data_IF_183947757038
#
_entry.id   IF_183947757038
#
_cell.length_a   1.000
_cell.length_b   1.000
_cell.length_c   1.000
_cell.angle_alpha   90.00
_cell.angle_beta   90.00
_cell.angle_gamma   90.00
#
_symmetry.space_group_name_H-M   'P 1'
#
loop_
_entity.id
_entity.type
_entity.pdbx_description
1 polymer ?
#
# COMPACT_ATOMS: atom_id res chain seq x y z
N UNK A 1 -18.17 -16.07 -17.49
CA UNK A 1 -17.69 -16.60 -16.42
C UNK A 1 -18.06 -16.05 -15.22
N UNK A 2 -17.82 -16.57 -14.24
CA UNK A 2 -18.48 -16.43 -12.70
C UNK A 2 -17.02 -15.37 -12.27
N UNK A 3 -17.67 -14.35 -11.50
CA UNK A 3 -15.99 -13.76 -11.02
C UNK A 3 -15.47 -14.90 -9.63
N UNK A 4 -13.76 -14.87 -10.16
CA UNK A 4 -13.38 -15.29 -9.23
C UNK A 4 -12.08 -14.14 -8.12
N UNK A 5 -12.52 -14.58 -6.95
CA UNK A 5 -11.68 -13.70 -5.49
C UNK A 5 -10.39 -13.44 -6.70
N UNK A 6 -9.55 -12.46 -6.23
CA UNK A 6 -8.10 -12.68 -6.79
C UNK A 6 -7.43 -13.42 -5.69
N UNK A 7 -6.05 -13.81 -6.29
CA UNK A 7 -5.11 -14.60 -4.80
C UNK A 7 -4.08 -14.15 -5.04
N UNK A 8 -3.29 -14.41 -3.70
CA UNK A 8 -1.67 -13.94 -3.61
C UNK A 8 -1.09 -15.42 -4.00
N UNK A 9 -0.35 -15.18 -4.55
CA UNK A 9 1.37 -15.82 -4.49
C UNK A 9 0.95 -17.46 -3.79
N UNK A 10 0.76 -17.03 -2.36
CA UNK A 10 0.53 -18.09 -1.54
C UNK A 10 -0.74 -18.60 -0.90
N UNK A 11 -1.66 -18.57 -2.68
CA UNK A 11 -3.05 -19.54 -2.85
C UNK A 11 -4.07 -18.71 -1.59
N UNK A 12 -3.72 -17.79 -1.21
CA UNK A 12 -4.69 -17.28 0.06
C UNK A 12 -5.75 -15.94 -0.75
N UNK A 13 -6.81 -15.64 -0.91
CA UNK A 13 -7.59 -14.77 -1.05
C UNK A 13 -6.87 -13.26 -0.55
N UNK A 14 -6.78 -12.91 -1.61
CA UNK A 14 -6.70 -10.75 -1.30
C UNK A 14 -7.59 -10.13 -0.37
N UNK A 15 -7.59 -9.53 0.34
CA UNK A 15 -8.67 -8.55 1.23
C UNK A 15 -8.23 -7.29 0.13
N UNK A 16 -9.37 -6.45 0.33
CA UNK A 16 -9.23 -5.04 -0.30
C UNK A 16 -8.93 -4.23 0.89
N UNK A 17 -7.94 -3.57 0.62
CA UNK A 17 -7.35 -2.79 2.03
C UNK A 17 -7.27 -1.07 1.70
N UNK A 18 -7.05 -0.43 2.67
CA UNK A 18 -6.45 1.32 2.75
C UNK A 18 -5.81 1.03 3.66
N UNK A 19 -4.33 1.68 3.11
CA UNK A 19 -3.19 2.31 3.86
C UNK A 19 -3.25 3.58 4.07
N UNK A 20 -3.27 4.12 5.14
CA UNK A 20 -3.42 5.38 5.78
C UNK A 20 -1.76 5.55 5.48
N UNK A 21 -1.37 6.80 4.62
CA UNK A 21 0.06 6.97 4.38
C UNK A 21 -0.18 8.42 5.22
N UNK A 22 1.37 8.55 5.55
CA UNK A 22 2.08 9.66 5.62
C UNK A 22 3.16 10.08 5.70
N UNK A 23 3.83 11.63 5.59
CA UNK A 23 5.03 11.90 4.88
C UNK A 23 6.02 12.73 6.16
N UNK A 24 6.85 12.19 6.05
CA UNK A 24 8.00 12.87 7.22
C UNK A 24 9.28 13.16 6.29
N UNK A 25 9.99 14.46 6.75
CA UNK A 25 11.32 14.56 6.34
C UNK A 25 12.26 14.90 7.05
N UNK A 26 13.17 14.22 7.52
CA UNK A 26 14.35 14.15 7.79
C UNK A 26 16.00 14.32 7.30
N UNK A 27 16.55 15.60 8.14
CA UNK A 27 17.98 16.12 7.45
C UNK A 27 18.81 14.25 8.30
N UNK A 28 19.68 14.12 7.24
CA UNK A 28 20.68 13.27 7.67
C UNK A 28 21.74 14.17 7.93
N UNK A 29 22.23 13.62 9.40
CA UNK A 29 23.38 13.60 9.89
C UNK A 29 24.84 13.45 9.29
N UNK A 30 25.82 13.99 9.14
CA UNK A 30 27.19 13.64 8.80
C UNK A 30 27.76 12.12 9.32
N UNK A 31 26.96 11.19 10.40
CA UNK A 31 27.13 10.17 10.71
C UNK A 31 26.00 8.89 10.40
N UNK A 32 25.13 9.40 9.18
CA UNK A 32 24.53 8.49 8.04
C UNK A 32 23.29 8.43 9.09
N UNK A 33 22.93 9.00 9.93
CA UNK A 33 21.34 8.69 10.70
C UNK A 33 20.58 9.97 10.79
N UNK A 34 19.45 9.90 11.10
CA UNK A 34 17.97 10.70 10.83
C UNK A 34 18.13 11.58 11.81
N UNK A 35 18.38 13.42 11.71
CA UNK A 35 18.08 13.80 12.26
C UNK A 35 17.02 14.00 13.59
N UNK A 36 17.16 13.63 14.93
CA UNK A 36 15.88 13.65 15.63
C UNK A 36 14.66 14.68 15.62
N UNK A 37 14.88 15.69 15.09
CA UNK A 37 14.10 16.36 14.60
C UNK A 37 13.40 16.77 13.74
N UNK A 38 12.36 16.73 12.99
CA UNK A 38 11.61 16.64 11.21
C UNK A 38 11.72 17.65 11.34
N UNK A 39 12.38 17.51 9.65
CA UNK A 39 12.61 18.81 9.04
C UNK A 39 11.74 19.24 8.21
N UNK A 40 10.56 18.53 7.61
CA UNK A 40 9.43 19.08 7.40
C UNK A 40 7.94 18.54 7.95
N UNK A 41 7.16 18.68 8.53
CA UNK A 41 6.06 18.04 8.87
C UNK A 41 4.51 18.40 8.23
N UNK A 42 4.44 17.68 7.06
CA UNK A 42 3.36 18.44 5.69
C UNK A 42 2.09 17.33 6.68
N UNK A 43 1.36 18.08 7.64
CA UNK A 43 0.41 17.49 7.83
C UNK A 43 -0.93 17.63 6.92
N UNK A 44 -0.72 18.83 5.31
CA UNK A 44 -1.60 18.74 4.53
C UNK A 44 -1.50 18.01 3.22
N UNK A 45 -0.83 16.60 3.54
CA UNK A 45 -0.79 15.40 2.38
C UNK A 45 -2.36 14.82 3.23
N UNK A 46 -3.76 15.47 2.51
CA UNK A 46 -4.88 15.20 2.92
C UNK A 46 -4.85 13.72 2.56
N UNK A 47 -5.41 13.16 4.30
CA UNK A 47 -6.28 11.73 4.28
C UNK A 47 -5.61 11.04 3.34
N UNK A 48 -4.52 10.33 3.02
CA UNK A 48 -3.75 10.16 1.37
C UNK A 48 -3.92 8.56 2.28
N UNK A 49 -5.34 7.83 1.58
CA UNK A 49 -5.33 6.34 1.81
C UNK A 49 -4.78 5.78 0.33
N UNK A 50 -3.68 5.10 0.78
CA UNK A 50 -3.56 3.67 -0.50
C UNK A 50 -4.19 2.56 -0.73
N UNK A 51 -5.10 2.50 -1.55
CA UNK A 51 -5.85 1.18 -1.71
C UNK A 51 -4.91 0.15 -2.48
N UNK A 52 -5.24 -1.03 -1.77
CA UNK A 52 -3.69 -2.27 -2.12
C UNK A 52 -5.17 -3.49 -1.92
N UNK A 53 -5.16 -4.59 -2.81
CA UNK A 53 -5.22 -5.86 -2.62
C UNK A 53 -4.07 -6.66 -1.70
N UNK A 54 -4.57 -6.97 0.01
CA UNK A 54 -3.29 -7.18 0.92
C UNK A 54 -3.76 -8.88 1.09
N UNK A 55 -2.46 -9.51 1.08
CA UNK A 55 -2.41 -11.13 1.98
C UNK A 55 -2.38 -11.41 3.23
N UNK A 56 -3.52 -10.94 4.26
CA UNK A 56 -3.49 -11.14 5.46
C UNK A 56 -1.75 -12.87 6.32
N UNK A 57 -1.75 -13.26 4.91
CA UNK A 57 -0.45 -14.85 5.60
C UNK A 57 0.77 -14.57 5.21
N UNK A 58 1.11 -13.66 4.08
CA UNK A 58 2.18 -12.85 3.58
C UNK A 58 3.19 -11.86 3.62
N UNK A 59 1.82 -11.10 4.15
CA UNK A 59 2.07 -9.50 4.14
C UNK A 59 2.38 -9.21 2.35
N UNK A 60 1.84 -9.35 1.48
CA UNK A 60 2.14 -9.16 -0.11
C UNK A 60 1.19 -8.34 0.17
N UNK A 61 1.35 -6.79 -0.24
CA UNK A 61 0.11 -5.96 -1.27
C UNK A 61 0.41 -6.17 -2.65
N UNK A 62 -0.80 -5.75 -3.09
CA UNK A 62 -0.74 -5.78 -4.62
C UNK A 62 -1.88 -4.56 -5.43
N UNK A 63 -1.18 -3.73 -6.17
CA UNK A 63 -2.25 -2.70 -6.38
C UNK A 63 -3.72 -3.02 -7.38
N UNK A 64 -4.75 -2.70 -7.19
CA UNK A 64 -5.63 -2.73 -7.27
C UNK A 64 -6.31 -2.79 -8.85
N UNK A 65 -6.60 -3.45 -9.50
CA UNK A 65 -6.92 -3.40 -11.02
C UNK A 65 -8.90 -3.28 -11.58
N UNK A 66 -9.00 -3.18 -12.36
CA UNK A 66 -10.70 -3.72 -12.81
C UNK A 66 -10.22 -4.28 -13.92
N UNK A 67 -11.30 -5.65 -13.82
CA UNK A 67 -11.49 -6.48 -15.18
C UNK A 67 -12.87 -5.63 -16.10
N UNK A 68 -12.98 -5.86 -17.36
CA UNK A 68 -14.03 -5.33 -18.24
C UNK A 68 -15.26 -4.70 -17.71
N UNK A 69 -15.42 -5.83 -16.38
CA UNK A 69 -17.07 -5.74 -15.96
C UNK A 69 -16.72 -4.67 -14.40
N UNK A 70 -15.39 -4.06 -14.55
CA UNK A 70 -15.43 -3.07 -12.93
C UNK A 70 -14.92 -3.94 -11.47
N UNK A 71 -14.64 -5.28 -11.68
CA UNK A 71 -14.31 -6.03 -10.43
C UNK A 71 -13.29 -6.66 -10.37
N UNK A 72 -12.83 -6.17 -8.88
CA UNK A 72 -11.30 -6.28 -8.36
C UNK A 72 -10.34 -7.40 -9.11
N UNK A 73 -9.44 -6.86 -9.60
CA UNK A 73 -8.57 -7.82 -10.00
C UNK A 73 -6.95 -7.88 -9.66
N UNK A 74 -6.21 -8.47 -9.37
CA UNK A 74 -4.75 -8.45 -8.45
C UNK A 74 -4.14 -7.89 -9.82
N UNK A 75 -3.33 -6.40 -9.57
CA UNK A 75 -2.23 -6.17 -10.45
C UNK A 75 -0.98 -5.93 -9.75
N UNK A 76 -0.04 -5.97 -10.18
CA UNK A 76 1.37 -5.93 -9.62
C UNK A 76 1.98 -5.54 -8.10
N UNK A 77 2.67 -6.43 -7.64
CA UNK A 77 3.03 -6.36 -6.24
C UNK A 77 3.68 -5.01 -5.79
N UNK A 78 3.06 -4.53 -4.61
CA UNK A 78 3.56 -3.37 -3.85
C UNK A 78 4.87 -2.83 -3.08
#
# INVERSE_FOLDING_TARGET
MAYQVPKCDCGNNLMYMFDKLYHEEFKITKNGVPFKHRYDFCDILEDAWREKLGCTSCDNGYEVEYDKLGRFIRGVLL
#
